data_IF_492472167460
#
_entry.id   IF_492472167460
#
_cell.length_a   1.000
_cell.length_b   1.000
_cell.length_c   1.000
_cell.angle_alpha   90.00
_cell.angle_beta   90.00
_cell.angle_gamma   90.00
#
_symmetry.space_group_name_H-M   'P 1'
#
loop_
_entity.id
_entity.type
_entity.pdbx_description
1 polymer ?
#
# COMPACT_ATOMS: atom_id res chain seq x y z
N UNK A 1 19.65 3.06 18.55
CA UNK A 1 19.95 3.60 16.84
C UNK A 1 19.19 2.63 15.91
N UNK A 2 19.19 1.33 15.96
CA UNK A 2 19.00 0.00 15.65
C UNK A 2 17.28 0.37 15.29
N UNK A 3 16.50 0.62 16.38
CA UNK A 3 14.96 0.66 16.21
C UNK A 3 14.49 1.78 15.24
N UNK A 4 15.61 2.86 15.27
CA UNK A 4 14.65 3.92 14.60
C UNK A 4 15.19 3.38 12.82
N UNK A 5 15.98 3.18 12.60
CA UNK A 5 16.53 2.46 11.34
C UNK A 5 15.81 1.36 11.01
N UNK A 6 15.10 0.12 11.65
CA UNK A 6 14.09 -0.51 11.04
C UNK A 6 12.84 0.36 10.91
N UNK A 7 12.44 1.11 11.72
CA UNK A 7 11.16 1.88 11.59
C UNK A 7 11.36 2.76 10.07
N UNK A 8 12.47 2.91 10.13
CA UNK A 8 12.58 3.86 8.47
C UNK A 8 12.45 3.01 7.52
N UNK A 9 12.92 1.72 7.48
CA UNK A 9 12.66 0.68 6.45
C UNK A 9 11.41 0.46 6.38
N UNK A 10 10.59 -0.06 7.66
CA UNK A 10 9.20 0.05 7.58
C UNK A 10 8.10 1.00 7.32
N UNK A 11 9.02 2.47 7.66
CA UNK A 11 8.06 3.45 6.56
C UNK A 11 8.14 3.79 4.96
N UNK A 12 9.49 2.57 4.41
CA UNK A 12 9.46 3.13 2.89
C UNK A 12 8.50 2.74 1.84
N UNK A 13 7.55 2.03 2.37
CA UNK A 13 6.77 1.63 1.41
C UNK A 13 5.44 2.49 1.74
N UNK A 14 5.10 3.13 3.01
CA UNK A 14 4.31 4.52 3.06
C UNK A 14 4.83 5.91 2.06
N UNK A 15 6.30 6.21 1.97
CA UNK A 15 6.13 6.65 1.67
C UNK A 15 6.45 7.05 -0.09
N UNK A 16 6.58 5.52 -0.80
CA UNK A 16 5.95 5.30 -1.92
C UNK A 16 4.85 5.19 -1.78
N UNK A 17 3.74 4.89 -1.57
CA UNK A 17 2.23 5.37 -1.30
C UNK A 17 1.76 6.30 -1.53
N UNK A 18 2.93 7.68 -0.45
CA UNK A 18 2.27 8.91 -0.73
C UNK A 18 2.92 9.52 -1.84
N UNK A 19 4.06 9.15 -2.50
CA UNK A 19 4.59 9.44 -3.60
C UNK A 19 3.30 9.32 -4.94
N UNK A 20 2.60 7.82 -4.84
CA UNK A 20 1.86 7.54 -5.92
C UNK A 20 0.38 8.69 -5.83
N UNK A 21 -0.33 8.52 -4.37
CA UNK A 21 -1.11 9.62 -4.20
C UNK A 21 -0.74 11.29 -4.48
N UNK A 22 0.11 11.68 -4.30
CA UNK A 22 1.05 12.74 -4.94
C UNK A 22 0.31 13.27 -6.08
N UNK A 23 1.36 12.47 -6.68
CA UNK A 23 1.35 12.10 -8.54
C UNK A 23 0.07 11.43 -9.02
N UNK A 24 -0.90 10.66 -8.44
CA UNK A 24 -2.32 10.99 -8.92
C UNK A 24 -3.15 12.17 -9.39
N UNK A 25 -2.24 13.49 -8.59
CA UNK A 25 -2.96 14.52 -8.13
C UNK A 25 -2.48 15.66 -9.21
N UNK A 26 -1.01 15.47 -9.45
CA UNK A 26 -0.42 16.24 -10.25
C UNK A 26 -0.11 15.60 -11.79
N UNK A 27 -0.04 14.74 -12.10
CA UNK A 27 0.34 13.55 -12.93
C UNK A 27 -0.17 12.52 -13.57
N UNK A 28 -1.56 12.07 -12.95
CA UNK A 28 -2.61 11.11 -13.17
C UNK A 28 -2.26 9.82 -14.46
N UNK A 29 -1.84 10.79 -15.84
CA UNK A 29 -1.09 9.63 -17.16
C UNK A 29 -0.19 8.56 -16.69
N UNK A 30 0.83 9.44 -15.91
CA UNK A 30 2.22 8.86 -15.76
C UNK A 30 1.50 7.73 -14.65
N UNK A 31 1.16 7.82 -13.57
CA UNK A 31 0.84 6.65 -12.69
C UNK A 31 0.00 6.13 -13.07
N UNK A 32 -1.44 6.34 -13.75
CA UNK A 32 -2.03 5.16 -14.54
C UNK A 32 -1.41 4.24 -15.34
N UNK A 33 -0.10 5.33 -16.41
CA UNK A 33 0.62 4.16 -17.53
C UNK A 33 1.12 3.41 -16.64
N UNK A 34 2.01 3.27 -15.14
CA UNK A 34 2.94 2.25 -14.07
C UNK A 34 2.19 1.73 -13.95
N UNK A 35 1.01 1.80 -13.80
CA UNK A 35 -0.06 0.54 -13.27
C UNK A 35 -0.46 -0.18 -14.40
N UNK A 36 0.09 0.07 -16.09
CA UNK A 36 -0.69 -0.57 -17.25
C UNK A 36 -2.12 -0.40 -17.55
N UNK A 37 -2.41 0.89 -17.16
CA UNK A 37 -4.14 1.32 -17.70
C UNK A 37 -3.72 2.51 -18.03
N UNK A 38 -4.96 2.67 -19.14
CA UNK A 38 -4.93 4.02 -19.38
C UNK A 38 -5.47 5.44 -18.79
N UNK A 39 -5.45 6.61 -18.89
CA UNK A 39 -6.09 7.31 -18.49
C UNK A 39 -7.28 7.46 -18.68
N UNK A 40 -8.37 6.86 -18.00
CA UNK A 40 -9.74 7.08 -18.48
C UNK A 40 -10.55 8.53 -19.03
N UNK A 41 -11.87 8.71 -18.99
CA UNK A 41 -12.56 9.91 -19.49
C UNK A 41 -13.07 10.15 -18.96
N UNK A 42 -14.31 11.10 -19.17
CA UNK A 42 -15.15 11.73 -18.21
C UNK A 42 -15.87 11.21 -17.20
N UNK A 43 -16.94 10.28 -16.46
CA UNK A 43 -17.14 9.84 -15.11
C UNK A 43 -16.04 8.62 -14.65
N UNK A 44 -15.33 7.78 -15.47
CA UNK A 44 -14.21 7.02 -15.68
C UNK A 44 -13.08 7.45 -15.06
N UNK A 45 -12.71 8.61 -15.43
CA UNK A 45 -11.50 9.39 -14.74
C UNK A 45 -11.77 9.68 -13.35
N UNK A 46 -12.92 10.44 -13.08
CA UNK A 46 -13.61 10.64 -11.62
C UNK A 46 -13.25 9.32 -10.66
N UNK A 47 -13.68 8.69 -11.15
CA UNK A 47 -14.11 6.55 -10.71
C UNK A 47 -12.27 6.46 -10.45
N UNK A 48 -11.34 6.23 -11.45
CA UNK A 48 -10.07 6.06 -11.62
C UNK A 48 -9.24 6.81 -10.29
N UNK A 49 -9.04 8.14 -10.74
CA UNK A 49 -8.44 9.11 -9.13
C UNK A 49 -9.07 9.27 -8.28
N UNK A 50 -10.55 8.93 -8.12
CA UNK A 50 -10.95 8.36 -6.93
C UNK A 50 -10.30 7.55 -6.08
N UNK A 51 -10.49 6.71 -6.48
CA UNK A 51 -10.29 5.19 -6.07
C UNK A 51 -9.15 4.84 -5.82
N UNK A 52 -8.65 5.07 -6.67
CA UNK A 52 -7.08 4.57 -6.78
C UNK A 52 -6.04 5.76 -5.98
N UNK A 53 -6.47 6.88 -6.18
CA UNK A 53 -6.01 8.08 -4.99
C UNK A 53 -6.33 7.48 -3.29
N UNK A 54 -7.70 7.13 -3.21
CA UNK A 54 -7.92 6.44 -1.96
C UNK A 54 -6.92 5.39 -1.25
N UNK A 55 -6.81 4.50 -2.56
CA UNK A 55 -6.20 3.09 -2.36
C UNK A 55 -4.65 3.80 -1.54
N UNK A 56 -3.72 4.90 -2.51
CA UNK A 56 -2.54 5.15 -1.96
C UNK A 56 -2.57 5.76 -0.94
N UNK A 57 -3.59 6.66 -0.85
CA UNK A 57 -3.52 7.55 0.39
C UNK A 57 -3.60 7.09 1.86
N UNK A 58 -4.83 5.92 1.40
CA UNK A 58 -4.91 5.18 2.69
C UNK A 58 -3.93 4.64 3.42
N UNK A 59 -2.90 3.57 2.31
CA UNK A 59 -2.21 2.83 2.37
C UNK A 59 -0.99 3.63 3.16
N UNK A 60 -0.58 5.20 2.40
CA UNK A 60 0.29 6.15 3.14
C UNK A 60 0.19 6.23 4.93
N UNK A 61 -0.85 6.76 4.77
CA UNK A 61 -1.49 7.30 6.27
C UNK A 61 -1.53 6.02 7.18
N UNK A 62 -1.71 4.76 7.09
CA UNK A 62 -1.81 4.10 8.07
C UNK A 62 -0.48 3.15 8.36
N UNK A 63 0.08 3.11 7.16
CA UNK A 63 1.69 3.12 7.31
C UNK A 63 2.55 3.86 8.47
N UNK A 64 2.25 5.35 7.96
CA UNK A 64 3.08 6.28 9.06
C UNK A 64 2.19 6.18 10.38
N UNK A 65 1.15 6.31 10.34
CA UNK A 65 0.10 6.28 11.56
C UNK A 65 0.95 4.54 12.69
N UNK A 66 0.73 3.63 11.62
CA UNK A 66 1.53 2.54 12.67
C UNK A 66 2.91 2.76 12.97
N UNK A 67 3.81 2.79 12.01
CA UNK A 67 5.49 3.36 12.78
C UNK A 67 5.62 4.33 13.84
N UNK A 68 4.75 5.41 13.27
CA UNK A 68 4.99 6.60 14.56
C UNK A 68 4.16 6.47 15.91
N UNK A 69 3.61 5.66 15.77
CA UNK A 69 2.83 5.11 17.38
C UNK A 69 2.95 3.45 17.44
N UNK A 70 4.30 2.89 17.03
CA UNK A 70 4.64 1.65 16.60
C UNK A 70 3.64 0.86 16.83
N UNK A 71 2.15 0.60 16.68
CA UNK A 71 0.60 0.19 16.01
C UNK A 71 1.16 -0.87 15.10
N UNK A 72 1.33 -2.14 15.21
CA UNK A 72 1.37 -3.12 13.94
C UNK A 72 0.24 -3.67 13.14
N UNK A 73 -0.94 -2.56 14.13
CA UNK A 73 -2.49 -3.49 13.64
C UNK A 73 -2.77 -2.95 12.07
N UNK A 74 -2.18 -1.42 12.28
CA UNK A 74 -2.49 -0.74 11.26
C UNK A 74 -1.50 -1.40 9.80
N UNK A 75 -0.26 -1.58 9.62
CA UNK A 75 0.65 -1.98 9.15
C UNK A 75 -0.14 -3.40 8.37
N UNK A 76 -0.60 -4.19 9.23
CA UNK A 76 -1.76 -5.61 8.73
C UNK A 76 -3.07 -5.16 8.15
N UNK A 77 -3.95 -4.10 8.51
CA UNK A 77 -4.73 -3.46 7.74
C UNK A 77 -4.57 -2.93 6.04
N UNK A 78 -3.08 -2.23 6.38
CA UNK A 78 -2.74 -2.25 4.76
C UNK A 78 -2.05 -3.00 4.29
N UNK A 79 -1.31 -3.69 4.49
CA UNK A 79 -1.43 -5.51 4.01
C UNK A 79 -2.84 -6.50 3.74
N UNK A 80 -3.31 -6.23 4.70
CA UNK A 80 -5.13 -6.59 4.01
C UNK A 80 -5.52 -5.70 2.54
N UNK A 81 -5.56 -4.45 2.46
CA UNK A 81 -6.02 -4.01 1.16
C UNK A 81 -4.97 -4.20 0.20
N UNK A 82 -3.31 -4.66 0.25
CA UNK A 82 -2.96 -5.05 -0.93
C UNK A 82 -2.77 -6.26 -1.19
N UNK A 83 -3.17 -7.21 -0.16
CA UNK A 83 -2.89 -8.47 -0.78
C UNK A 83 -4.94 -9.01 -1.30
N UNK A 84 -5.69 -8.38 -1.08
CA UNK A 84 -6.75 -7.82 -1.42
C UNK A 84 -7.15 -7.50 -2.81
N UNK A 85 -6.19 -6.68 -3.05
CA UNK A 85 -5.89 -6.30 -4.68
C UNK A 85 -5.05 -7.20 -5.44
N UNK A 86 -4.45 -8.14 -4.81
CA UNK A 86 -3.18 -9.11 -5.53
C UNK A 86 -4.60 -10.65 -6.13
N UNK A 87 -5.35 -10.76 -4.58
CA UNK A 87 -6.20 -11.89 -4.80
C UNK A 87 -7.57 -11.27 -6.34
N UNK A 88 -8.10 -9.49 -5.94
CA UNK A 88 -9.18 -9.77 -7.07
C UNK A 88 -8.24 -9.62 -8.08
N UNK A 89 -7.22 -8.39 -8.66
CA UNK A 89 -6.34 -9.17 -9.90
C UNK A 89 -5.88 -10.92 -10.34
N UNK A 90 -6.15 -11.78 -9.59
CA UNK A 90 -6.23 -13.12 -10.05
C UNK A 90 -7.11 -13.53 -10.68
N UNK A 91 -8.41 -13.13 -9.66
CA UNK A 91 -9.68 -13.68 -10.17
C UNK A 91 -10.44 -12.59 -11.08
N UNK A 92 -9.82 -11.20 -11.95
CA UNK A 92 -10.38 -10.40 -12.54
C UNK A 92 -9.58 -11.53 -14.39
N UNK A 93 -8.41 -11.73 -13.95
CA UNK A 93 -7.72 -12.68 -15.13
C UNK A 93 -8.53 -14.12 -15.21
N UNK A 94 -8.95 -14.77 -13.80
CA UNK A 94 -9.52 -15.56 -14.03
C UNK A 94 -11.21 -16.04 -14.71
N UNK A 95 -11.65 -14.68 -14.72
CA UNK A 95 -13.12 -14.64 -14.69
C UNK A 95 -13.55 -13.41 -15.71
N UNK A 96 -12.75 -12.40 -16.02
CA UNK A 96 -13.24 -10.80 -16.59
C UNK A 96 -12.56 -11.16 -17.82
N UNK A 97 -11.85 -12.10 -18.15
CA UNK A 97 -10.78 -11.90 -19.63
C UNK A 97 -9.52 -10.98 -19.22
N UNK A 98 -9.37 -10.44 -18.15
CA UNK A 98 -8.74 -9.40 -17.80
C UNK A 98 -6.77 -9.61 -18.66
N UNK A 99 -6.14 -9.24 -18.82
CA UNK A 99 -4.41 -9.76 -18.44
C UNK A 99 -3.93 -9.99 -17.26
N UNK A 100 -3.35 -11.17 -17.14
CA UNK A 100 -2.05 -11.84 -15.65
C UNK A 100 -1.42 -10.42 -15.48
N UNK A 101 -1.94 -9.48 -14.24
CA UNK A 101 -1.26 -8.29 -13.96
C UNK A 101 0.13 -8.70 -12.92
N UNK A 102 0.66 -9.44 -13.52
CA UNK A 102 2.15 -10.72 -13.34
C UNK A 102 3.16 -9.64 -11.91
N UNK A 103 3.12 -8.55 -13.04
CA UNK A 103 4.28 -7.75 -12.10
C UNK A 103 3.73 -6.58 -10.84
N UNK A 104 2.25 -6.72 -10.96
CA UNK A 104 1.67 -5.72 -10.17
C UNK A 104 1.58 -6.92 -9.11
N UNK A 105 0.96 -7.94 -9.41
CA UNK A 105 0.60 -9.09 -8.17
C UNK A 105 1.77 -9.32 -7.61
N UNK A 106 2.87 -9.32 -7.84
CA UNK A 106 4.29 -9.38 -7.45
C UNK A 106 4.83 -8.50 -6.60
N UNK A 107 4.39 -7.23 -7.16
CA UNK A 107 5.37 -5.98 -6.00
C UNK A 107 3.99 -5.62 -4.62
N UNK A 108 2.43 -6.53 -4.97
CA UNK A 108 1.90 -6.02 -4.10
C UNK A 108 2.31 -7.50 -3.48
N UNK A 109 2.72 -8.62 -3.30
CA UNK A 109 3.02 -9.68 -2.20
C UNK A 109 3.83 -9.38 -1.58
N UNK A 110 5.04 -8.68 -2.59
CA UNK A 110 5.97 -8.02 -1.56
C UNK A 110 6.49 -7.35 -0.73
N UNK A 111 4.96 -6.38 -0.86
CA UNK A 111 4.77 -5.04 -0.01
C UNK A 111 3.85 -6.00 1.02
N UNK A 112 3.22 -6.85 1.06
CA UNK A 112 2.31 -7.38 2.22
C UNK A 112 3.58 -8.05 3.10
N UNK A 113 4.37 -8.91 2.29
CA UNK A 113 5.13 -9.45 3.19
C UNK A 113 6.19 -8.79 3.88
N UNK A 114 6.60 -7.81 3.51
CA UNK A 114 7.21 -6.12 3.66
C UNK A 114 6.65 -5.84 5.09
N UNK A 115 4.82 -5.56 4.69
CA UNK A 115 4.41 -4.46 6.13
C UNK A 115 4.16 -5.38 7.33
N UNK A 116 3.77 -7.06 6.75
CA UNK A 116 3.70 -7.97 8.03
C UNK A 116 4.74 -8.21 8.90
N UNK A 117 6.17 -8.12 8.19
CA UNK A 117 7.22 -8.38 9.01
C UNK A 117 7.17 -6.91 9.79
N UNK A 118 7.23 -6.12 9.60
CA UNK A 118 7.24 -4.82 9.83
C UNK A 118 6.16 -4.64 11.06
N UNK A 119 5.25 -5.23 10.99
CA UNK A 119 4.05 -5.12 12.12
C UNK A 119 4.48 -6.00 13.27
N UNK A 120 4.92 -7.11 13.15
CA UNK A 120 5.37 -7.73 14.21
C UNK A 120 6.96 -7.13 14.58
N UNK A 121 6.98 -6.29 14.15
CA UNK A 121 8.70 -6.17 14.50
C UNK A 121 8.08 -4.67 15.38
N UNK A 122 7.31 -3.96 14.98
CA UNK A 122 6.49 -2.98 15.53
C UNK A 122 5.54 -3.95 17.11
N UNK A 123 4.96 -4.36 17.07
CA UNK A 123 4.54 -5.08 18.05
C UNK A 123 5.54 -5.88 18.42
N UNK A 124 6.73 -5.77 18.63
CA UNK A 124 8.01 -6.48 19.75
C UNK A 124 7.86 -5.16 20.37
N UNK A 125 8.50 -4.23 19.70
CA UNK A 125 9.32 -2.77 20.20
C UNK A 125 7.97 -2.40 20.69
N UNK A 126 6.66 -2.58 21.02
CA UNK A 126 5.42 -1.61 21.51
C UNK A 126 5.76 -2.44 23.12
N UNK A 127 5.93 -3.88 22.98
CA UNK A 127 5.80 -4.91 24.18
C UNK A 127 7.05 -4.32 24.98
N UNK A 128 8.49 -4.29 24.71
CA UNK A 128 9.61 -3.83 24.60
C UNK A 128 9.14 -2.45 25.81
N UNK A 129 8.82 -1.47 25.24
CA UNK A 129 8.99 -0.42 26.13
C UNK A 129 7.62 0.09 27.08
N UNK A 130 7.21 -1.12 27.37
CA UNK A 130 6.03 -1.10 28.26
C UNK A 130 4.32 0.12 28.03
N UNK A 131 3.91 0.15 27.32
CA UNK A 131 3.53 1.03 26.36
C UNK A 131 1.64 -0.14 26.60
N UNK A 132 1.26 -0.33 27.23
CA UNK A 132 0.19 -1.35 27.21
C UNK A 132 -0.66 -0.49 27.99
N UNK A 133 -1.53 0.15 27.47
CA UNK A 133 -2.51 1.06 27.43
C UNK A 133 -3.33 1.01 26.92
#
# INVERSE_FOLDING_TARGET
>A
MKDKFIKFLVLVPGLIMLSNAIMFVLRPADVAGDLGMPLLEGIGLSTQLADLGAFFTFSALLIFYGVIYSKGEYLRITALLLGLAAILRVIAWGVNGAAFATELIVAEIVLVIWLLAGAVYLDKLKNLNGTNH
#
